data_IF_585731736657
#
_entry.id   IF_585731736657
#
_cell.length_a   1.000
_cell.length_b   1.000
_cell.length_c   1.000
_cell.angle_alpha   90.00
_cell.angle_beta   90.00
_cell.angle_gamma   90.00
#
_symmetry.space_group_name_H-M   'P 1'
#
loop_
_entity.id
_entity.type
_entity.pdbx_description
1 polymer ?
#
# COMPACT_ATOMS: atom_id res chain seq x y z
N UNK A 1 9.34 -3.76 27.70
CA UNK A 1 8.61 -3.02 27.06
C UNK A 1 8.40 -1.57 26.34
N UNK A 2 9.23 -0.53 27.32
CA UNK A 2 9.24 0.50 26.69
C UNK A 2 10.25 0.89 25.95
N UNK A 3 11.33 0.15 25.43
CA UNK A 3 12.36 0.25 24.00
C UNK A 3 11.58 -0.17 22.73
N UNK A 4 10.65 -1.03 23.51
CA UNK A 4 9.92 -1.83 21.86
C UNK A 4 8.43 -0.12 21.86
N UNK A 5 8.44 0.03 22.45
CA UNK A 5 7.17 1.39 22.38
C UNK A 5 7.92 2.65 21.68
N UNK A 6 9.47 2.76 22.26
CA UNK A 6 10.31 3.85 21.58
C UNK A 6 10.25 2.95 20.07
N UNK A 7 10.92 2.38 19.85
CA UNK A 7 11.25 1.72 18.46
C UNK A 7 9.91 1.87 17.62
N UNK A 8 8.95 1.60 17.83
CA UNK A 8 7.54 1.55 17.19
C UNK A 8 7.22 3.19 17.28
N UNK A 9 7.24 3.96 18.56
CA UNK A 9 7.06 5.28 17.57
C UNK A 9 7.87 6.14 17.06
N UNK A 10 9.48 5.86 17.18
CA UNK A 10 10.45 5.89 15.58
C UNK A 10 10.32 5.75 14.39
N UNK A 11 9.21 4.07 14.19
CA UNK A 11 9.32 4.18 12.86
C UNK A 11 7.71 4.65 12.64
N UNK A 12 7.03 5.15 13.35
CA UNK A 12 5.59 5.96 13.54
C UNK A 12 6.34 7.29 13.24
N UNK A 13 7.11 7.84 13.67
CA UNK A 13 7.29 9.12 13.18
C UNK A 13 8.17 9.60 11.88
N UNK A 14 8.69 9.03 11.26
CA UNK A 14 9.66 8.63 9.93
C UNK A 14 8.46 8.44 9.30
N UNK A 15 7.39 7.25 9.34
CA UNK A 15 6.47 7.20 8.55
C UNK A 15 5.80 9.18 8.50
N UNK A 16 5.13 9.79 9.72
CA UNK A 16 4.96 10.88 9.22
C UNK A 16 5.97 11.82 8.63
N UNK A 17 6.68 11.68 8.28
CA UNK A 17 7.95 12.56 7.78
C UNK A 17 7.30 12.40 6.11
N UNK A 18 7.09 11.37 5.71
CA UNK A 18 7.09 10.92 4.34
C UNK A 18 5.51 11.40 3.94
N UNK A 19 4.31 11.98 5.36
CA UNK A 19 3.03 12.31 5.26
C UNK A 19 3.30 13.82 5.00
N UNK A 20 4.45 14.54 5.10
CA UNK A 20 4.64 15.86 5.33
C UNK A 20 4.44 16.81 3.65
N UNK A 21 3.47 16.79 3.31
CA UNK A 21 3.36 17.60 1.86
C UNK A 21 3.13 19.42 2.53
N UNK A 22 3.62 19.93 1.35
CA UNK A 22 3.79 21.26 1.46
C UNK A 22 2.40 21.77 0.93
N UNK A 23 1.62 22.32 2.02
CA UNK A 23 0.00 22.99 1.83
C UNK A 23 0.22 23.94 1.02
N UNK A 24 -0.15 23.55 -0.18
CA UNK A 24 -0.38 24.28 -1.10
C UNK A 24 -1.81 24.93 -1.20
N UNK A 25 -1.94 26.54 -0.39
CA UNK A 25 -2.63 27.24 -0.24
C UNK A 25 -3.77 27.30 -1.68
N UNK A 26 -3.17 27.21 -2.37
CA UNK A 26 -3.90 27.10 -3.65
C UNK A 26 -4.62 25.50 -4.04
N UNK A 27 -5.71 25.48 -3.59
CA UNK A 27 -6.61 24.88 -4.72
C UNK A 27 -8.28 24.32 -4.23
N UNK A 28 -9.32 25.08 -4.14
CA UNK A 28 -10.48 24.72 -3.79
C UNK A 28 -10.92 24.37 -2.30
N UNK A 29 -11.90 25.38 -1.38
CA UNK A 29 -11.94 24.77 -0.28
C UNK A 29 -11.80 23.77 0.03
N UNK A 30 -10.70 23.45 0.80
CA UNK A 30 -10.73 21.91 1.73
C UNK A 30 -11.74 21.69 2.46
N UNK A 31 -12.58 20.52 2.35
CA UNK A 31 -13.37 19.66 3.07
C UNK A 31 -12.86 19.09 4.51
N UNK A 32 -13.09 19.58 5.92
CA UNK A 32 -12.43 18.59 6.62
C UNK A 32 -13.23 16.93 7.07
N UNK A 33 -14.42 16.78 6.04
CA UNK A 33 -14.84 15.65 6.08
C UNK A 33 -15.45 15.85 5.08
N UNK A 34 -15.05 14.53 3.86
CA UNK A 34 -15.70 14.00 2.80
C UNK A 34 -15.97 12.79 2.53
N UNK A 35 -16.74 12.69 1.60
CA UNK A 35 -17.06 10.98 1.54
C UNK A 35 -16.36 11.00 -0.43
N UNK A 36 -16.10 10.01 -0.88
CA UNK A 36 -15.29 9.14 -2.24
C UNK A 36 -16.74 7.86 -2.82
N UNK A 37 -17.15 7.80 -3.94
CA UNK A 37 -17.08 8.75 -4.47
C UNK A 37 -17.63 10.43 -4.89
N UNK A 38 -17.40 10.94 -5.07
CA UNK A 38 -17.49 12.74 -5.00
C UNK A 38 -17.30 13.38 -6.39
N UNK A 39 -18.03 14.47 -6.77
CA UNK A 39 -17.58 14.60 -8.89
C UNK A 39 -17.16 16.56 -7.99
N UNK A 40 -17.24 16.89 -6.82
CA UNK A 40 -17.05 18.18 -6.43
C UNK A 40 -15.74 18.31 -5.54
N UNK A 41 -15.60 17.18 -4.90
CA UNK A 41 -14.77 17.20 -3.83
C UNK A 41 -13.34 16.73 -4.64
N UNK A 42 -12.20 17.30 -4.66
CA UNK A 42 -10.75 17.37 -4.92
C UNK A 42 -10.11 17.38 -3.64
N UNK A 43 -10.07 17.96 -2.77
CA UNK A 43 -8.91 18.36 -1.45
C UNK A 43 -9.76 17.96 0.30
N UNK A 44 -9.21 17.14 0.45
CA UNK A 44 -9.59 16.79 1.93
C UNK A 44 -8.83 17.13 2.88
N UNK A 45 -8.77 18.34 4.41
CA UNK A 45 -7.82 18.87 4.55
C UNK A 45 -8.20 17.61 6.32
N UNK A 46 -8.57 16.37 6.51
CA UNK A 46 -9.42 15.92 7.25
C UNK A 46 -9.53 14.45 7.27
N UNK A 47 -10.84 13.94 6.89
CA UNK A 47 -10.93 12.78 6.99
C UNK A 47 -12.16 12.11 5.57
N UNK A 48 -11.38 11.33 4.76
CA UNK A 48 -11.75 10.78 3.77
C UNK A 48 -12.71 9.49 3.61
N UNK A 49 -14.26 9.50 3.99
CA UNK A 49 -14.65 8.41 3.50
C UNK A 49 -14.74 7.51 2.18
N UNK A 50 -14.26 6.62 1.96
CA UNK A 50 -14.45 5.79 0.79
C UNK A 50 -14.89 4.55 0.64
N UNK A 51 -15.73 4.63 -0.16
CA UNK A 51 -16.44 3.60 -0.71
C UNK A 51 -16.47 2.67 -2.22
N UNK A 52 -16.28 2.00 -2.68
CA UNK A 52 -16.21 1.31 -3.87
C UNK A 52 -17.68 1.84 -4.59
N UNK A 53 -17.20 2.55 -5.82
CA UNK A 53 -18.25 2.51 -6.67
C UNK A 53 -17.78 2.31 -7.99
N UNK A 54 -18.13 1.68 -9.49
CA UNK A 54 -18.34 1.79 -10.82
C UNK A 54 -18.38 2.89 -11.30
N UNK A 55 -17.92 4.28 -10.73
CA UNK A 55 -17.98 5.32 -11.67
C UNK A 55 -16.68 5.09 -12.67
N UNK A 56 -17.58 5.70 -13.77
CA UNK A 56 -17.08 5.96 -15.11
C UNK A 56 -16.27 7.25 -14.97
N UNK A 57 -16.23 8.29 -14.55
CA UNK A 57 -15.33 9.12 -14.10
C UNK A 57 -14.72 9.62 -12.67
N UNK A 58 -13.99 8.77 -12.23
CA UNK A 58 -13.00 8.86 -11.08
C UNK A 58 -12.81 10.22 -10.93
N UNK A 59 -12.90 10.62 -10.33
CA UNK A 59 -12.26 12.06 -9.86
C UNK A 59 -10.91 11.86 -8.87
N UNK A 60 -9.75 11.96 -9.18
CA UNK A 60 -8.81 11.28 -7.92
C UNK A 60 -8.74 12.96 -6.69
N UNK A 61 -8.93 12.05 -5.49
CA UNK A 61 -8.66 12.95 -4.61
C UNK A 61 -7.51 13.27 -3.44
N UNK A 62 -7.33 14.71 -3.57
CA UNK A 62 -6.23 14.79 -2.84
C UNK A 62 -6.62 14.74 -0.63
N UNK A 63 -5.55 13.87 -0.27
CA UNK A 63 -6.46 13.71 1.68
C UNK A 63 -4.79 13.99 2.71
N UNK A 64 -4.77 15.40 2.93
CA UNK A 64 -3.89 14.91 3.92
C UNK A 64 -4.53 15.02 5.23
N UNK A 65 -4.85 13.87 6.07
CA UNK A 65 -5.20 13.31 7.19
C UNK A 65 -5.05 11.70 6.98
N UNK A 66 -6.54 11.29 7.35
CA UNK A 66 -7.22 10.00 7.36
C UNK A 66 -8.32 9.62 6.46
N UNK A 67 -7.64 8.33 5.59
CA UNK A 67 -8.31 8.06 4.68
C UNK A 67 -9.12 6.85 5.20
N UNK A 68 -9.97 6.50 5.21
CA UNK A 68 -11.09 5.39 5.54
C UNK A 68 -11.43 5.07 4.22
N UNK A 69 -11.09 3.63 3.95
CA UNK A 69 -11.85 2.72 2.85
C UNK A 69 -13.02 1.78 3.90
N UNK A 70 -14.02 1.63 3.91
CA UNK A 70 -14.71 0.49 4.03
C UNK A 70 -15.39 0.21 2.68
N UNK A 71 -14.96 -1.80 2.87
CA UNK A 71 -15.43 -2.64 2.31
C UNK A 71 -16.20 -3.46 2.62
N UNK A 72 -17.44 -4.09 2.66
CA UNK A 72 -17.93 -4.75 3.30
C UNK A 72 -17.65 -6.37 3.20
N UNK A 73 -17.54 -6.54 1.76
CA UNK A 73 -17.29 -7.47 0.72
C UNK A 73 -16.12 -7.76 1.03
N UNK A 74 -14.97 -6.72 1.26
CA UNK A 74 -13.56 -6.62 1.97
C UNK A 74 -13.69 -8.14 3.01
N UNK A 75 -14.29 -8.26 3.94
CA UNK A 75 -13.89 -8.91 4.99
C UNK A 75 -14.08 -10.69 4.51
N UNK A 76 -14.65 -11.28 3.77
CA UNK A 76 -14.83 -12.10 3.04
C UNK A 76 -13.39 -12.68 2.43
N UNK A 77 -12.61 -11.62 1.62
CA UNK A 77 -11.43 -11.84 0.74
C UNK A 77 -10.42 -12.63 1.66
N UNK A 78 -9.77 -11.82 2.48
CA UNK A 78 -8.69 -12.73 3.49
C UNK A 78 -8.95 -14.29 3.67
N UNK A 79 -10.05 -14.77 4.31
CA UNK A 79 -10.42 -16.13 4.41
C UNK A 79 -10.44 -16.65 3.31
N UNK A 80 -10.80 -16.33 1.91
CA UNK A 80 -10.99 -16.58 0.85
C UNK A 80 -9.66 -16.89 0.21
N UNK A 81 -8.78 -16.02 0.45
CA UNK A 81 -7.17 -16.02 -0.03
C UNK A 81 -6.41 -17.16 0.40
N UNK A 82 -6.89 -17.09 1.83
CA UNK A 82 -5.83 -18.14 2.57
C UNK A 82 -6.36 -19.48 2.07
N UNK A 83 -7.32 -19.94 1.41
CA UNK A 83 -8.18 -21.37 1.17
C UNK A 83 -8.20 -21.39 -0.82
N UNK A 84 -7.91 -20.39 -1.23
CA UNK A 84 -7.83 -20.61 -2.59
C UNK A 84 -6.90 -20.03 -3.12
N UNK A 85 -5.70 -19.29 -2.88
CA UNK A 85 -4.43 -18.67 -4.12
C UNK A 85 -3.05 -19.26 -3.13
N UNK A 86 -3.19 -20.56 -4.07
CA UNK A 86 -2.05 -20.93 -4.42
C UNK A 86 -0.69 -20.38 -4.08
N UNK A 87 0.64 -20.81 -3.29
CA UNK A 87 1.79 -19.87 -3.14
C UNK A 87 2.07 -19.65 -4.76
N UNK A 88 1.99 -20.37 -6.23
CA UNK A 88 2.64 -20.66 -7.44
C UNK A 88 1.43 -19.21 -7.87
N UNK A 89 0.12 -18.72 -7.59
CA UNK A 89 -0.29 -17.76 -7.90
C UNK A 89 -0.54 -16.64 -7.35
N UNK A 90 0.68 -16.44 -6.37
CA UNK A 90 0.68 -15.10 -5.31
C UNK A 90 1.41 -14.05 -6.33
N UNK A 91 2.10 -14.28 -7.33
CA UNK A 91 2.44 -14.04 -8.74
C UNK A 91 1.05 -12.61 -8.91
N UNK A 92 1.15 -11.78 -8.38
CA UNK A 92 0.37 -10.53 -8.95
C UNK A 92 0.59 -10.25 -10.75
N UNK A 93 0.25 -11.25 -11.42
CA UNK A 93 0.34 -11.38 -12.76
C UNK A 93 0.09 -9.74 -13.51
N UNK A 94 0.79 -10.04 -14.69
CA UNK A 94 0.79 -8.34 -15.36
C UNK A 94 -0.12 -8.14 -15.90
N UNK A 95 -1.44 -8.11 -15.55
CA UNK A 95 -2.64 -7.99 -16.28
C UNK A 95 -3.26 -6.32 -15.19
N UNK A 96 -2.53 -5.87 -14.65
CA UNK A 96 -2.89 -4.67 -14.01
C UNK A 96 -2.48 -3.62 -14.58
N UNK A 97 -3.60 -2.67 -15.35
CA UNK A 97 -3.85 -1.57 -16.12
C UNK A 97 -2.55 -0.50 -15.14
N UNK A 98 -1.31 -0.44 -15.73
CA UNK A 98 -0.53 0.82 -14.84
C UNK A 98 -1.44 1.78 -14.82
N UNK A 99 -1.81 2.46 -13.59
CA UNK A 99 -2.39 3.93 -13.73
C UNK A 99 -1.36 5.23 -12.99
N UNK A 100 -1.33 5.89 -14.18
CA UNK A 100 -0.44 7.10 -13.79
C UNK A 100 -0.89 7.61 -12.68
N UNK A 101 -0.19 8.22 -11.76
CA UNK A 101 -0.15 8.77 -10.54
C UNK A 101 -0.96 9.76 -10.29
N UNK A 102 -1.07 10.82 -11.39
CA UNK A 102 -2.12 11.57 -11.50
C UNK A 102 -3.64 11.37 -11.39
N UNK A 103 -4.13 9.85 -11.53
CA UNK A 103 -5.18 9.56 -12.03
C UNK A 103 -5.58 8.59 -10.52
N UNK A 104 -4.92 8.63 -9.58
CA UNK A 104 -4.90 7.77 -8.60
C UNK A 104 -5.01 8.94 -7.08
N UNK A 105 -5.94 8.11 -6.49
CA UNK A 105 -6.32 8.94 -4.51
C UNK A 105 -4.64 9.52 -4.10
N UNK A 106 -4.65 10.15 -3.32
CA UNK A 106 -3.51 10.70 -3.15
C UNK A 106 -3.58 10.68 -1.26
N UNK A 107 -3.16 9.66 -0.31
CA UNK A 107 -3.46 10.03 1.08
C UNK A 107 -1.93 10.46 1.47
N UNK A 108 -1.89 11.87 2.15
CA UNK A 108 -1.07 12.19 2.77
C UNK A 108 -1.31 11.83 4.49
N UNK A 109 -1.09 10.89 4.93
CA UNK A 109 -1.01 10.60 6.49
C UNK A 109 -1.47 9.17 6.67
N UNK A 110 -2.89 8.85 7.09
CA UNK A 110 -3.00 7.62 7.21
C UNK A 110 -3.84 6.89 6.71
N UNK A 111 -3.87 5.66 6.10
CA UNK A 111 -4.94 5.16 5.42
C UNK A 111 -5.47 3.57 6.09
N UNK A 112 -6.57 3.91 6.27
CA UNK A 112 -7.33 2.72 7.01
C UNK A 112 -8.20 2.42 6.27
N UNK A 113 -8.34 0.70 6.25
CA UNK A 113 -8.93 0.39 5.07
C UNK A 113 -9.23 -1.48 5.48
N UNK A 114 -10.44 -1.91 5.38
CA UNK A 114 -10.20 -3.02 5.03
C UNK A 114 -9.93 -4.05 3.99
N UNK A 115 -10.28 -3.37 2.85
CA UNK A 115 -9.58 -3.57 1.52
C UNK A 115 -9.87 -2.07 0.53
N UNK A 116 -8.66 -1.90 0.02
CA UNK A 116 -9.12 -0.87 -0.90
C UNK A 116 -8.89 -1.41 -2.36
N UNK A 117 -9.93 -0.98 -3.26
CA UNK A 117 -10.15 -1.55 -4.57
C UNK A 117 -9.80 -0.04 -5.73
N UNK A 118 -9.30 1.24 -4.99
CA UNK A 118 -9.15 2.19 -6.01
C UNK A 118 -8.14 2.83 -6.23
N UNK A 119 -7.30 3.28 -7.06
CA UNK A 119 -6.08 3.25 -7.21
C UNK A 119 -5.73 4.40 -6.45
N UNK A 120 -4.58 3.97 -5.75
CA UNK A 120 -4.11 4.84 -3.94
C UNK A 120 -2.78 5.13 -4.09
N UNK A 121 -2.24 5.62 -4.22
CA UNK A 121 -0.87 6.67 -3.70
C UNK A 121 -0.59 7.11 -1.91
N UNK A 122 -0.02 6.34 -0.66
CA UNK A 122 -0.44 6.28 0.41
C UNK A 122 1.16 7.07 0.45
N UNK A 123 1.50 8.29 0.68
CA UNK A 123 2.57 8.60 2.19
C UNK A 123 2.14 8.86 3.01
N UNK A 124 2.57 7.64 4.07
CA UNK A 124 2.26 8.15 5.77
C UNK A 124 1.94 6.56 5.74
N UNK A 125 1.47 6.00 6.82
CA UNK A 125 1.11 5.05 7.40
C UNK A 125 -0.56 4.23 6.72
N UNK A 126 -0.04 3.36 6.21
CA UNK A 126 -1.06 1.97 5.88
C UNK A 126 -1.55 1.29 6.94
N UNK A 127 -2.96 0.83 7.19
CA UNK A 127 -3.25 0.28 7.78
C UNK A 127 -4.50 -0.70 7.09
N UNK A 128 -4.42 -1.65 6.74
CA UNK A 128 -5.00 -2.22 6.03
C UNK A 128 -5.59 -3.88 6.37
N UNK A 129 -6.76 -4.34 6.44
CA UNK A 129 -7.09 -5.88 6.67
C UNK A 129 -6.47 -6.79 5.27
N UNK A 130 -6.70 -6.78 4.63
CA UNK A 130 -6.25 -7.65 3.25
C UNK A 130 -5.46 -7.03 2.13
N UNK A 131 -4.82 -6.00 2.39
CA UNK A 131 -4.21 -5.03 1.45
C UNK A 131 -5.50 -4.24 0.27
N UNK A 132 -4.79 -3.95 -0.96
CA UNK A 132 -5.64 -3.83 -1.88
C UNK A 132 -5.19 -4.73 -3.00
N UNK A 133 -7.03 -4.64 -3.48
CA UNK A 133 -7.02 -6.46 -4.43
C UNK A 133 -7.55 -5.51 -5.89
N UNK A 134 -7.70 -5.95 -6.61
CA UNK A 134 -7.49 -5.34 -8.23
C UNK A 134 -7.26 -4.03 -8.49
N UNK A 135 -6.22 -3.35 -7.81
CA UNK A 135 -5.80 -2.01 -7.58
C UNK A 135 -4.48 -1.68 -7.63
N UNK A 136 -4.26 -0.38 -8.48
CA UNK A 136 -2.67 -0.24 -8.63
C UNK A 136 -2.22 0.96 -6.91
N UNK A 137 -1.48 0.40 -6.26
CA UNK A 137 -1.07 0.74 -5.27
C UNK A 137 0.15 1.28 -5.02
N UNK A 138 1.13 2.28 -4.66
CA UNK A 138 1.84 2.93 -4.17
C UNK A 138 1.98 3.21 -2.89
N UNK A 139 2.50 3.00 -1.83
CA UNK A 139 3.05 3.13 -0.75
C UNK A 139 4.07 3.39 -0.29
N UNK A 140 4.24 4.99 0.61
CA UNK A 140 5.79 5.37 0.52
C UNK A 140 5.79 5.57 1.92
N UNK A 141 6.09 4.74 2.72
CA UNK A 141 5.90 5.01 4.09
C UNK A 141 6.00 3.43 4.84
N UNK A 142 4.84 3.27 5.45
CA UNK A 142 4.36 1.77 6.31
C UNK A 142 3.49 1.28 6.20
N UNK A 143 3.49 -0.14 5.80
CA UNK A 143 2.18 -0.53 5.60
C UNK A 143 2.17 -1.52 6.54
N UNK A 144 0.91 -2.08 7.36
CA UNK A 144 1.04 -2.90 8.44
C UNK A 144 -0.53 -3.48 8.13
N UNK A 145 -0.68 -5.23 8.03
CA UNK A 145 -1.54 -5.92 7.69
C UNK A 145 -1.72 -7.13 8.86
N UNK A 146 -2.44 -7.51 9.45
CA UNK A 146 -2.97 -8.47 9.97
C UNK A 146 -2.43 -9.94 9.12
N UNK A 147 -3.09 -9.95 7.87
CA UNK A 147 -2.95 -10.77 7.26
C UNK A 147 -1.96 -10.57 5.59
N UNK A 148 -2.43 -10.17 4.59
CA UNK A 148 -1.52 -9.68 3.91
C UNK A 148 -1.05 -8.02 2.87
N UNK A 149 -0.11 -7.70 2.32
CA UNK A 149 -0.15 -6.66 1.89
C UNK A 149 0.34 -7.13 0.38
N UNK A 150 -0.39 -6.11 -0.33
CA UNK A 150 -0.43 -6.44 -1.86
C UNK A 150 -0.04 -5.13 -2.62
N UNK A 151 1.37 -4.86 -2.66
CA UNK A 151 1.84 -3.42 -3.26
C UNK A 151 2.24 -3.58 -4.36
N UNK A 152 1.83 -2.73 -5.72
CA UNK A 152 2.29 -2.20 -6.63
C UNK A 152 3.43 -1.91 -6.73
N UNK A 153 3.72 -0.59 -5.81
CA UNK A 153 4.81 -0.25 -5.27
C UNK A 153 5.03 0.08 -3.87
N UNK A 154 6.31 -0.22 -3.49
CA UNK A 154 6.60 0.03 -1.56
C UNK A 154 7.47 0.30 -1.39
N UNK A 155 7.71 1.33 -0.87
CA UNK A 155 8.90 2.30 -0.41
C UNK A 155 9.01 2.54 0.79
N UNK A 156 9.72 1.88 1.69
CA UNK A 156 9.51 1.79 3.33
C UNK A 156 9.53 0.83 3.71
N UNK A 157 8.63 0.68 5.12
CA UNK A 157 8.84 -0.64 5.28
C UNK A 157 7.25 -1.67 5.30
N UNK A 158 7.16 -2.69 5.10
CA UNK A 158 5.81 -3.73 4.76
C UNK A 158 5.93 -4.52 6.00
N UNK A 159 4.64 -4.52 6.58
CA UNK A 159 4.53 -5.83 7.87
C UNK A 159 3.45 -6.31 7.23
N UNK A 160 3.34 -7.80 7.18
CA UNK A 160 2.06 -8.48 7.20
C UNK A 160 2.76 -10.08 7.64
N UNK A 161 1.76 -10.40 8.87
CA UNK A 161 2.27 -11.86 9.40
C UNK A 161 2.42 -13.00 8.28
N UNK A 162 1.40 -13.09 7.11
CA UNK A 162 1.22 -14.49 6.09
C UNK A 162 2.35 -13.52 4.63
N UNK A 163 1.94 -12.84 4.16
CA UNK A 163 2.64 -12.43 2.99
C UNK A 163 2.98 -11.21 2.66
N UNK A 164 4.17 -10.38 2.22
CA UNK A 164 3.99 -9.28 1.71
C UNK A 164 4.47 -9.68 -0.40
N UNK A 165 3.62 -8.95 -0.61
CA UNK A 165 3.91 -9.24 -2.47
C UNK A 165 3.75 -7.99 -2.87
N UNK A 166 4.82 -7.92 -3.90
CA UNK A 166 4.41 -7.15 -4.99
C UNK A 166 5.31 -6.92 -6.07
N UNK A 167 5.44 -5.33 -7.11
CA UNK A 167 6.11 -5.67 -8.32
C UNK A 167 7.33 -4.76 -7.97
N UNK A 168 7.67 -3.41 -7.29
CA UNK A 168 8.86 -2.35 -7.29
C UNK A 168 9.02 -2.33 -5.73
N UNK A 169 9.70 -2.69 -4.72
CA UNK A 169 9.68 -2.88 -3.30
C UNK A 169 10.91 -2.00 -3.10
N UNK A 170 10.95 -1.31 -2.33
CA UNK A 170 11.99 -0.25 -1.93
C UNK A 170 12.29 -0.47 -0.21
N UNK A 171 13.23 -1.31 0.06
CA UNK A 171 13.06 -1.10 1.74
C UNK A 171 12.77 -2.53 2.29
N UNK A 172 12.30 -2.32 3.72
CA UNK A 172 12.07 -3.90 4.64
C UNK A 172 10.63 -4.30 4.42
N UNK A 173 10.66 -5.85 4.04
CA UNK A 173 9.42 -6.38 3.91
C UNK A 173 9.15 -7.41 5.49
N UNK A 174 8.65 -7.96 6.00
CA UNK A 174 8.52 -8.20 7.35
C UNK A 174 7.09 -9.77 7.19
N UNK A 175 7.46 -10.58 7.15
CA UNK A 175 6.00 -11.16 6.95
C UNK A 175 6.74 -13.07 6.61
N UNK A 176 5.95 -14.14 6.75
CA UNK A 176 5.78 -15.92 6.35
C UNK A 176 6.67 -15.82 5.54
N UNK A 177 5.67 -15.29 4.12
CA UNK A 177 6.70 -14.81 2.75
C UNK A 177 6.35 -14.13 2.69
N UNK A 178 7.21 -13.59 1.52
CA UNK A 178 7.70 -12.15 1.11
C UNK A 178 8.27 -12.54 -0.59
N UNK A 179 7.08 -11.72 -1.64
CA UNK A 179 7.95 -11.59 -3.09
C UNK A 179 7.72 -10.69 -3.52
N UNK A 180 8.91 -10.15 -4.06
CA UNK A 180 8.94 -9.12 -4.74
C UNK A 180 9.67 -9.16 -6.30
N UNK A 181 8.88 -8.82 -7.14
CA UNK A 181 10.14 -8.80 -8.53
C UNK A 181 11.23 -7.69 -8.48
N UNK A 182 10.83 -6.38 -8.41
CA UNK A 182 12.28 -5.70 -8.59
C UNK A 182 11.98 -5.21 -7.06
N UNK A 183 12.77 -5.81 -6.35
CA UNK A 183 13.39 -5.62 -5.00
C UNK A 183 14.57 -4.81 -5.17
N UNK A 184 14.75 -3.82 -4.07
CA UNK A 184 16.13 -3.30 -3.55
C UNK A 184 15.50 -3.24 -1.75
N UNK A 185 16.13 -3.96 -0.63
CA UNK A 185 16.39 -3.58 0.29
C UNK A 185 16.42 -5.00 1.20
N UNK A 186 15.67 -5.46 2.22
CA UNK A 186 16.01 -6.33 3.54
C UNK A 186 14.38 -6.85 3.43
N UNK A 187 14.54 -8.86 3.04
CA UNK A 187 13.17 -9.05 3.83
C UNK A 187 13.48 -10.13 4.52
N UNK A 188 12.84 -10.02 5.44
CA UNK A 188 12.92 -10.63 6.97
C UNK A 188 11.56 -11.87 6.78
N UNK A 189 11.61 -13.05 6.96
CA UNK A 189 10.32 -13.82 6.97
C UNK A 189 10.41 -15.22 6.73
N UNK A 190 9.97 -16.39 6.84
CA UNK A 190 10.01 -17.93 6.29
C UNK A 190 10.80 -18.12 5.03
N UNK A 191 10.25 -17.46 3.95
CA UNK A 191 10.43 -17.44 2.91
C UNK A 191 10.76 -16.10 2.24
N UNK A 192 11.70 -16.38 1.25
CA UNK A 192 11.60 -14.85 0.55
C UNK A 192 12.00 -14.77 -0.47
N UNK A 193 11.64 -14.06 -1.90
CA UNK A 193 11.91 -13.85 -2.94
C UNK A 193 11.77 -12.70 -3.50
N UNK A 194 13.02 -12.32 -4.25
CA UNK A 194 13.66 -10.58 -4.33
C UNK A 194 13.77 -10.97 -5.97
N UNK A 195 13.24 -11.61 -7.01
CA UNK A 195 13.46 -11.57 -8.42
C UNK A 195 14.39 -12.27 -8.62
N UNK A 196 15.59 -12.09 -7.95
CA UNK A 196 16.87 -12.56 -8.58
C UNK A 196 17.19 -13.76 -7.48
N UNK A 197 17.15 -14.43 -5.99
CA UNK A 197 17.43 -15.15 -5.41
C UNK A 197 15.83 -15.59 -4.54
N UNK A 198 16.16 -16.73 -3.82
CA UNK A 198 14.88 -17.41 -3.21
C UNK A 198 15.95 -17.89 -1.88
N UNK A 199 15.63 -17.29 -0.54
CA UNK A 199 16.22 -17.48 0.82
C UNK A 199 15.51 -17.69 1.95
N UNK A 200 15.35 -18.75 2.38
CA UNK A 200 14.78 -18.65 4.02
C UNK A 200 14.82 -17.39 5.01
N UNK A 201 14.59 -16.82 6.25
CA UNK A 201 14.77 -16.17 7.00
C UNK A 201 15.17 -15.03 6.82
N UNK A 202 16.09 -14.77 5.90
CA UNK A 202 16.70 -13.53 5.95
C UNK A 202 17.08 -13.27 4.44
N UNK A 203 16.06 -12.19 3.31
CA UNK A 203 16.89 -11.77 1.71
C UNK A 203 17.55 -10.38 1.65
N UNK A 204 17.95 -9.74 0.67
CA UNK A 204 18.63 -8.77 0.52
C UNK A 204 18.71 -8.64 -0.96
N UNK A 205 18.87 -7.28 -1.39
CA UNK A 205 19.32 -6.75 -2.60
C UNK A 205 19.31 -5.61 -2.33
N UNK A 206 20.64 -4.41 -2.96
CA UNK A 206 20.77 -2.97 -3.38
C UNK A 206 21.44 -2.70 -4.79
N UNK A 207 21.42 -3.81 -5.43
CA UNK A 207 21.86 -3.30 -7.11
C UNK A 207 20.47 -3.34 -7.55
N UNK A 208 20.34 -1.84 -8.39
CA UNK A 208 19.49 -2.00 -9.50
C UNK A 208 19.39 -3.34 -10.10
N UNK A 209 17.87 -3.67 -10.62
CA UNK A 209 17.69 -4.59 -11.16
C UNK A 209 17.29 -3.99 -12.69
N UNK A 210 18.00 -4.71 -13.65
CA UNK A 210 18.49 -4.58 -14.72
C UNK A 210 17.18 -5.44 -15.23
N UNK A 211 15.78 -4.58 -15.79
CA UNK A 211 14.71 -4.96 -16.32
C UNK A 211 14.94 -4.93 -17.78
N UNK A 212 15.30 -6.68 -18.18
CA UNK A 212 15.33 -6.93 -19.43
C UNK A 212 13.97 -6.76 -19.83
N UNK A 213 13.89 -6.05 -21.24
CA UNK A 213 12.65 -5.22 -21.49
C UNK A 213 12.92 -6.95 -22.65
N UNK A 214 12.31 -7.84 -22.28
CA UNK A 214 11.95 -9.01 -23.24
C UNK A 214 10.72 -8.32 -23.90
N UNK A 215 10.47 -8.04 -24.91
CA UNK A 215 9.26 -7.71 -25.58
C UNK A 215 7.98 -8.43 -25.66
#
# INVERSE_FOLDING_TARGET
MKTRILLVAGLLINSLAYASDSLKLDSLKPRLIAASPSKNVRNVNGVLFKYYDEEDHFKPKKVNGLGMGFNVMGIFLPPLMLFTLQPDHWNLNDDYVIVPREKMNTINGLQLSLINMEPTVTNGLEINVSSNINTYAVTNGVSVSPFFNLHHEMKGVSVAPLANIGQKCRGIQIGLYNQCKDFRGIQIGGWNENGRRKLPLINWNFKKQKVDKTL
#
